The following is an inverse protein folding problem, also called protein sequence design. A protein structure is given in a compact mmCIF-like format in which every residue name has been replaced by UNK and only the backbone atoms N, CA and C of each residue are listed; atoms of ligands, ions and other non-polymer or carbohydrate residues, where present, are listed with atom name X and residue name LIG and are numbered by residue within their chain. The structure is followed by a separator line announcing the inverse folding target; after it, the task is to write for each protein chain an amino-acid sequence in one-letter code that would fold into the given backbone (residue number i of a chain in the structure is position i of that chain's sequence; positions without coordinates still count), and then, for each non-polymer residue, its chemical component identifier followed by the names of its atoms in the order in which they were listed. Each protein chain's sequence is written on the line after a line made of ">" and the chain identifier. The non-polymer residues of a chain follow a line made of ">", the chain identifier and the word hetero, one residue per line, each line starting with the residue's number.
data_IF_072565805620
#
_entry.id   IF_072565805620
#
_cell.length_a   1.000
_cell.length_b   1.000
_cell.length_c   1.000
_cell.angle_alpha   90.00
_cell.angle_beta   90.00
_cell.angle_gamma   90.00
#
_symmetry.space_group_name_H-M   'P 1'
#
loop_
_entity.id
_entity.type
_entity.pdbx_description
1 polymer ?
#
# COMPACT_ATOMS: atom_id res chain seq x y z
N UNK A 1 -31.94 5.57 9.11
CA UNK A 1 -31.31 6.19 8.33
C UNK A 1 -30.08 7.09 8.57
N UNK A 2 -28.64 6.74 8.02
CA UNK A 2 -27.62 7.30 8.37
C UNK A 2 -26.85 7.87 6.93
N UNK A 3 -26.42 9.19 7.63
CA UNK A 3 -26.26 10.03 6.42
C UNK A 3 -25.07 10.24 6.51
N UNK A 4 -24.09 10.85 5.59
CA UNK A 4 -22.17 11.13 5.09
C UNK A 4 -22.37 12.33 5.47
N UNK A 5 -21.93 12.86 6.16
CA UNK A 5 -21.15 14.72 6.57
C UNK A 5 -20.15 14.89 4.77
N UNK A 6 -20.47 15.86 4.30
CA UNK A 6 -22.00 16.55 4.79
C UNK A 6 -22.95 16.33 3.86
N UNK A 7 -23.73 15.87 4.60
CA UNK A 7 -25.00 15.45 4.01
C UNK A 7 -25.41 15.95 3.06
N UNK A 8 -25.61 17.13 2.02
CA UNK A 8 -26.43 17.97 1.38
C UNK A 8 -25.18 17.22 -0.01
N UNK A 9 -24.08 16.82 0.09
CA UNK A 9 -23.04 16.79 -0.86
C UNK A 9 -22.54 15.12 -0.70
N UNK A 10 -22.98 14.26 0.22
CA UNK A 10 -22.63 12.82 0.21
C UNK A 10 -23.89 12.27 -0.32
N UNK A 11 -23.77 11.34 -1.41
CA UNK A 11 -24.75 11.00 -2.09
C UNK A 11 -25.42 9.73 -1.26
N UNK A 12 -24.07 9.03 -0.90
CA UNK A 12 -24.41 7.65 -0.01
C UNK A 12 -25.38 7.84 1.43
N UNK A 13 -25.95 6.97 1.26
CA UNK A 13 -26.68 6.83 2.60
C UNK A 13 -26.89 5.13 3.03
N UNK A 14 -26.55 4.82 4.66
CA UNK A 14 -27.15 3.30 4.97
C UNK A 14 -28.43 3.32 5.94
N UNK A 15 -29.44 2.45 5.62
CA UNK A 15 -30.65 1.99 5.64
C UNK A 15 -30.30 0.71 6.50
N UNK A 16 -30.25 0.93 8.06
CA UNK A 16 -29.70 -0.14 9.18
C UNK A 16 -31.29 -0.69 9.26
N UNK A 17 -31.66 -1.74 8.94
CA UNK A 17 -32.32 -2.77 9.66
C UNK A 17 -32.04 -3.59 10.79
N UNK A 18 -33.12 -3.78 11.73
CA UNK A 18 -33.26 -4.44 12.81
C UNK A 18 -33.78 -5.76 12.96
N UNK A 19 -33.44 -6.60 13.68
CA UNK A 19 -34.45 -7.83 13.79
C UNK A 19 -35.69 -7.81 13.60
N UNK A 20 -36.11 -6.46 14.11
CA UNK A 20 -37.70 -6.39 14.22
C UNK A 20 -38.18 -5.44 13.08
N UNK A 21 -37.54 -4.94 12.37
CA UNK A 21 -37.40 -3.73 10.88
C UNK A 21 -38.65 -4.52 10.14
N UNK A 22 -39.43 -4.13 9.48
CA UNK A 22 -40.77 -4.77 8.55
C UNK A 22 -39.64 -4.60 7.42
N UNK A 23 -39.85 -5.34 6.00
CA UNK A 23 -39.08 -5.60 5.02
C UNK A 23 -39.77 -4.32 4.46
N UNK A 24 -41.05 -3.76 4.68
CA UNK A 24 -42.02 -2.86 3.84
C UNK A 24 -41.70 -1.38 4.37
N UNK A 25 -40.95 -1.72 5.52
CA UNK A 25 -40.54 0.48 6.00
C UNK A 25 -39.26 0.47 5.40
N UNK A 26 -38.21 -0.67 5.75
CA UNK A 26 -36.80 -0.44 4.59
C UNK A 26 -37.10 0.12 3.36
N UNK A 27 -38.34 -0.87 2.53
CA UNK A 27 -38.23 -0.49 0.93
C UNK A 27 -38.88 0.56 1.38
N UNK A 28 -39.56 1.22 2.12
CA UNK A 28 -40.23 2.72 2.09
C UNK A 28 -39.38 3.66 2.36
N UNK A 29 -38.71 3.39 3.22
CA UNK A 29 -37.22 4.04 3.65
C UNK A 29 -36.37 4.49 2.61
N UNK A 30 -36.12 3.43 1.88
CA UNK A 30 -35.19 3.55 0.71
C UNK A 30 -35.84 4.09 -0.57
N UNK A 31 -37.04 4.41 -0.70
CA UNK A 31 -37.96 4.74 -2.03
C UNK A 31 -37.73 6.50 -1.66
N UNK A 32 -37.56 6.82 -0.36
CA UNK A 32 -37.54 8.17 0.52
C UNK A 32 -35.98 8.71 -0.01
N UNK A 33 -35.00 8.01 0.30
CA UNK A 33 -33.94 8.03 0.41
C UNK A 33 -33.68 8.25 -1.36
N UNK A 34 -34.09 7.60 -2.24
CA UNK A 34 -33.88 8.00 -3.34
C UNK A 34 -34.35 8.97 -4.17
N UNK A 35 -35.78 9.56 -3.47
CA UNK A 35 -36.50 10.38 -4.17
C UNK A 35 -35.66 11.78 -3.12
N UNK A 36 -34.97 11.74 -2.19
CA UNK A 36 -33.89 12.83 -1.89
C UNK A 36 -32.53 12.90 -2.84
N UNK A 37 -32.62 11.86 -3.85
CA UNK A 37 -31.54 12.31 -4.86
C UNK A 37 -30.03 11.09 -4.15
N UNK A 38 -30.61 10.35 -3.01
CA UNK A 38 -29.50 9.64 -2.68
C UNK A 38 -29.48 8.39 -2.91
N UNK A 39 -28.33 7.34 -2.73
CA UNK A 39 -28.31 6.24 -3.29
C UNK A 39 -27.83 5.38 -2.10
N UNK A 40 -28.96 4.64 -1.36
CA UNK A 40 -29.05 3.74 0.03
C UNK A 40 -28.48 2.52 -0.16
N UNK A 41 -27.80 1.92 1.03
CA UNK A 41 -27.68 0.37 0.84
C UNK A 41 -28.31 -0.04 2.45
N UNK A 42 -28.86 -1.10 2.10
CA UNK A 42 -28.95 -1.98 3.34
C UNK A 42 -28.39 -2.52 3.87
N UNK A 43 -28.40 -2.27 5.39
CA UNK A 43 -27.52 -3.04 6.15
C UNK A 43 -27.77 -3.46 7.43
N UNK A 44 -27.33 -4.90 8.10
CA UNK A 44 -27.79 -5.21 9.23
C UNK A 44 -27.50 -4.06 10.89
N UNK A 45 -28.47 -4.16 11.68
CA UNK A 45 -28.00 -3.61 13.20
C UNK A 45 -26.78 -4.13 13.63
N UNK A 46 -26.01 -3.28 13.71
CA UNK A 46 -24.21 -3.64 13.97
C UNK A 46 -23.21 -1.95 14.04
N UNK A 47 -22.42 -2.21 15.53
CA UNK A 47 -21.40 -1.30 15.53
C UNK A 47 -20.88 -0.70 14.32
N UNK A 48 -20.91 0.60 13.75
CA UNK A 48 -19.93 0.96 12.77
C UNK A 48 -20.63 0.69 10.98
N UNK A 49 -21.63 0.09 10.75
CA UNK A 49 -22.67 -0.48 10.17
C UNK A 49 -21.16 -0.93 8.87
N UNK A 50 -21.42 -0.53 7.44
CA UNK A 50 -20.87 -0.94 6.59
C UNK A 50 -19.31 -0.34 6.96
N UNK A 51 -19.66 0.90 6.40
CA UNK A 51 -17.98 1.60 6.36
C UNK A 51 -17.29 2.64 7.43
N UNK A 52 -18.23 2.84 8.52
CA UNK A 52 -17.75 3.31 9.97
C UNK A 52 -16.63 2.03 10.42
N UNK A 53 -17.03 0.66 10.14
CA UNK A 53 -16.41 -0.40 10.88
C UNK A 53 -15.78 -1.16 9.84
N UNK A 54 -15.43 -1.01 8.67
CA UNK A 54 -14.12 -1.16 7.96
C UNK A 54 -12.84 0.18 8.19
N UNK A 55 -13.21 1.49 7.94
CA UNK A 55 -12.52 2.62 8.66
C UNK A 55 -11.64 2.88 8.97
N UNK A 56 -12.59 2.64 10.70
CA UNK A 56 -12.16 3.42 11.77
C UNK A 56 -10.79 2.40 12.16
N UNK A 57 -11.37 0.54 11.65
CA UNK A 57 -9.75 -0.11 11.83
C UNK A 57 -8.74 0.04 11.75
N UNK A 58 -9.14 0.39 9.85
CA UNK A 58 -8.25 0.88 9.31
C UNK A 58 -7.41 2.23 9.77
N UNK A 59 -7.82 3.24 10.10
CA UNK A 59 -7.51 4.24 10.35
C UNK A 59 -6.79 4.17 11.95
N UNK A 60 -7.45 3.32 12.39
CA UNK A 60 -6.78 3.14 13.88
C UNK A 60 -5.00 2.71 14.16
N UNK A 61 -4.97 1.40 13.46
CA UNK A 61 -3.89 0.56 12.38
C UNK A 61 -2.73 1.96 12.57
N UNK A 62 -3.09 2.65 11.37
CA UNK A 62 -2.54 3.61 10.96
C UNK A 62 -1.83 5.03 12.32
N UNK A 63 -2.70 5.26 13.47
CA UNK A 63 -2.53 5.60 14.43
C UNK A 63 -1.62 4.67 15.43
N UNK A 64 -1.60 3.69 15.30
CA UNK A 64 -0.59 2.43 16.17
C UNK A 64 0.57 2.49 15.07
N UNK A 65 0.68 2.97 13.91
CA UNK A 65 2.17 2.67 13.21
C UNK A 65 2.64 3.89 13.57
N UNK A 66 2.07 5.41 13.22
CA UNK A 66 2.60 6.77 13.95
C UNK A 66 3.34 6.51 15.79
N UNK A 67 2.49 6.15 16.26
CA UNK A 67 2.57 6.05 18.01
C UNK A 67 3.81 5.53 18.55
N UNK A 68 4.18 4.18 17.33
CA UNK A 68 5.14 3.21 17.52
C UNK A 68 7.07 4.12 16.58
N UNK A 69 6.32 5.00 16.01
CA UNK A 69 7.47 5.90 15.49
C UNK A 69 7.64 4.97 14.42
N UNK A 70 6.96 4.05 13.62
CA UNK A 70 7.26 2.94 12.75
C UNK A 70 7.69 3.76 11.18
N UNK A 71 7.08 4.75 10.92
CA UNK A 71 7.01 5.92 9.57
C UNK A 71 6.61 6.88 10.36
N UNK A 72 7.00 8.07 9.42
CA UNK A 72 6.33 9.17 9.80
C UNK A 72 5.32 9.51 9.17
N UNK A 73 4.33 10.80 9.96
CA UNK A 73 3.47 11.18 9.55
C UNK A 73 2.71 11.07 8.00
N UNK A 74 3.66 12.08 7.30
CA UNK A 74 3.59 12.24 5.98
C UNK A 74 4.01 10.93 5.19
N UNK A 75 4.89 10.46 5.70
CA UNK A 75 5.09 8.50 4.80
C UNK A 75 3.36 7.79 5.04
N UNK A 76 3.15 7.63 6.19
CA UNK A 76 1.81 6.89 6.59
C UNK A 76 0.75 7.07 5.75
N UNK A 77 0.44 8.79 5.10
CA UNK A 77 -0.50 9.74 4.09
C UNK A 77 0.40 9.52 3.09
N UNK A 78 1.54 9.26 2.92
CA UNK A 78 1.16 9.34 1.19
C UNK A 78 1.38 7.95 0.64
N UNK A 79 1.82 6.92 1.68
CA UNK A 79 1.79 5.57 1.59
C UNK A 79 0.15 4.90 1.06
N UNK A 80 -0.52 5.93 1.75
CA UNK A 80 -1.82 5.14 1.34
C UNK A 80 -2.83 6.25 -0.03
N UNK A 81 -2.27 7.22 0.37
CA UNK A 81 -2.67 8.22 -1.24
C UNK A 81 -1.89 7.54 -2.37
N UNK A 82 -0.56 7.44 -2.54
CA UNK A 82 0.12 7.20 -3.56
C UNK A 82 0.47 5.47 -3.86
N UNK A 83 -0.13 4.41 -2.81
CA UNK A 83 0.16 3.34 -3.11
C UNK A 83 -1.24 2.67 -3.32
N UNK A 84 -2.80 2.93 -2.49
CA UNK A 84 -4.27 2.50 -2.58
C UNK A 84 -4.82 3.28 -3.50
N UNK A 85 -4.63 4.35 -3.93
CA UNK A 85 -5.14 5.66 -4.55
C UNK A 85 -6.33 6.35 -3.99
N UNK A 86 -6.11 6.82 -2.43
CA UNK A 86 -6.94 6.72 -1.94
C UNK A 86 -6.93 8.18 -1.83
N UNK A 87 -7.88 9.05 -1.43
CA UNK A 87 -8.42 10.52 -1.61
C UNK A 87 -7.94 11.16 -0.80
N UNK A 88 -7.15 10.99 0.17
CA UNK A 88 -6.91 11.15 1.59
C UNK A 88 -5.99 10.18 2.32
N UNK A 89 -4.65 11.08 3.03
CA UNK A 89 -4.09 9.76 4.17
C UNK A 89 -5.06 9.64 5.53
N UNK A 90 -4.92 8.38 6.03
CA UNK A 90 -5.88 8.14 7.32
C UNK A 90 -5.33 9.26 8.43
N UNK A 91 -3.87 9.89 8.47
CA UNK A 91 -3.86 10.73 9.73
C UNK A 91 -4.40 11.93 9.29
N UNK A 92 -4.13 12.53 8.18
CA UNK A 92 -4.82 13.69 7.87
C UNK A 92 -6.72 13.80 7.57
N UNK A 93 -7.03 12.23 7.29
CA UNK A 93 -8.07 11.95 7.45
C UNK A 93 -8.96 11.90 8.57
N UNK A 94 -7.94 11.27 9.98
CA UNK A 94 -8.62 11.23 11.04
C UNK A 94 -9.11 12.98 11.46
N UNK A 95 -7.86 14.11 10.91
CA UNK A 95 -7.80 15.25 11.55
C UNK A 95 -8.68 15.98 10.96
N UNK A 96 -9.71 15.66 9.87
CA UNK A 96 -10.58 16.06 9.55
C UNK A 96 -11.74 15.69 10.13
N UNK A 97 -12.12 14.18 10.50
CA UNK A 97 -12.78 13.64 11.23
C UNK A 97 -13.25 14.35 12.35
N UNK A 98 -11.97 14.51 13.28
CA UNK A 98 -12.12 15.43 14.41
C UNK A 98 -11.90 13.76 15.54
N UNK A 99 -10.45 14.00 16.00
CA UNK A 99 -10.31 13.27 17.23
C UNK A 99 -11.44 12.57 18.53
N UNK A 100 -11.37 13.11 18.67
CA UNK A 100 -12.49 13.36 19.57
C UNK A 100 -13.53 12.36 18.99
N UNK A 101 -14.47 13.06 17.54
CA UNK A 101 -15.58 11.74 17.40
C UNK A 101 -14.48 10.34 16.67
N UNK A 102 -13.54 10.46 16.32
CA UNK A 102 -12.73 8.85 16.15
C UNK A 102 -12.73 8.38 17.41
N UNK A 103 -12.40 9.01 18.41
CA UNK A 103 -11.69 8.40 19.46
C UNK A 103 -13.68 7.54 19.89
N UNK A 104 -14.71 8.65 20.26
CA UNK A 104 -16.13 7.81 20.66
C UNK A 104 -16.09 6.71 19.83
N UNK A 105 -16.27 6.83 18.07
CA UNK A 105 -16.75 6.02 17.69
C UNK A 105 -15.60 4.65 17.71
N UNK A 106 -14.46 4.71 18.00
CA UNK A 106 -13.52 3.79 18.13
C UNK A 106 -14.33 3.12 19.09
N UNK A 107 -14.22 3.49 20.63
CA UNK A 107 -14.14 3.25 21.75
C UNK A 107 -15.75 2.32 21.95
N UNK A 108 -16.72 2.92 21.46
CA UNK A 108 -18.41 2.06 21.03
C UNK A 108 -17.87 0.89 20.48
N UNK A 109 -17.48 0.65 19.53
CA UNK A 109 -17.20 -0.23 18.89
C UNK A 109 -16.38 -1.57 18.90
N UNK A 110 -15.16 -1.01 19.94
CA UNK A 110 -14.63 -1.88 20.93
C UNK A 110 -15.25 -2.35 21.72
N UNK A 111 -16.32 -1.67 22.74
CA UNK A 111 -17.31 -2.27 24.11
C UNK A 111 -18.41 -3.08 23.25
N UNK A 112 -18.52 -3.12 21.98
CA UNK A 112 -19.10 -4.31 21.52
C UNK A 112 -18.95 -5.54 20.83
N UNK A 113 -17.66 -4.93 20.08
CA UNK A 113 -17.35 -6.50 19.52
C UNK A 113 -15.95 -6.70 20.27
N UNK A 114 -15.32 -6.00 21.18
CA UNK A 114 -14.24 -6.40 21.82
C UNK A 114 -12.88 -6.73 20.91
N UNK A 115 -12.41 -6.53 19.53
CA UNK A 115 -12.05 -6.51 18.54
C UNK A 115 -10.70 -5.67 18.93
N UNK A 116 -9.60 -5.71 19.51
CA UNK A 116 -8.26 -5.40 19.51
C UNK A 116 -8.16 -4.22 18.70
N UNK A 117 -8.35 -4.57 17.07
CA UNK A 117 -8.34 -3.67 16.27
C UNK A 117 -9.22 -2.19 16.71
N UNK A 118 -10.44 -2.16 17.19
CA UNK A 118 -10.90 -1.10 17.21
C UNK A 118 -11.02 -0.76 18.64
N UNK A 119 -10.03 -1.16 19.45
CA UNK A 119 -9.44 0.07 20.97
C UNK A 119 -8.77 0.62 20.65
N UNK A 120 -9.27 2.22 20.83
CA UNK A 120 -8.94 3.31 20.39
C UNK A 120 -7.48 3.29 21.06
N UNK A 121 -6.51 3.62 20.02
CA UNK A 121 -5.22 4.09 20.43
C UNK A 121 -4.68 4.97 21.51
N UNK A 122 -4.04 4.75 22.72
CA UNK A 122 -3.67 5.82 23.98
C UNK A 122 -3.16 7.00 23.89
N UNK A 123 -2.53 7.44 22.09
CA UNK A 123 -2.04 8.72 21.38
C UNK A 123 -3.50 9.50 21.66
N UNK A 124 -4.45 8.79 20.49
CA UNK A 124 -5.46 9.20 20.24
C UNK A 124 -6.23 10.39 21.59
N UNK A 125 -6.61 9.53 22.85
CA UNK A 125 -6.79 10.23 24.14
C UNK A 125 -6.11 11.29 24.80
N UNK A 126 -4.86 10.84 24.37
CA UNK A 126 -4.41 12.11 24.86
C UNK A 126 -4.16 13.33 24.19
N UNK A 127 -4.15 13.12 22.43
CA UNK A 127 -4.42 14.42 22.03
C UNK A 127 -5.84 14.79 22.26
N UNK A 128 -6.57 14.27 22.18
CA UNK A 128 -7.95 15.53 22.41
C UNK A 128 -8.17 15.58 23.83
N UNK A 129 -7.27 14.85 24.79
CA UNK A 129 -7.41 15.58 26.38
C UNK A 129 -6.40 16.99 26.65
N UNK A 130 -5.15 16.96 25.23
CA UNK A 130 -4.86 18.46 25.72
C UNK A 130 -5.45 19.38 24.75
N UNK A 131 -6.31 18.98 23.77
CA UNK A 131 -7.20 20.00 23.27
C UNK A 131 -6.95 19.94 21.67
N UNK A 132 -6.64 18.64 21.29
CA UNK A 132 -5.80 18.91 19.79
C UNK A 132 -6.61 17.87 18.85
N UNK A 133 -7.74 18.44 18.19
CA UNK A 133 -8.86 17.66 17.81
C UNK A 133 -8.78 17.21 16.69
N UNK A 134 -7.67 17.75 15.75
CA UNK A 134 -7.67 17.94 14.22
C UNK A 134 -7.85 19.44 13.87
N UNK A 135 -8.39 19.45 12.57
CA UNK A 135 -8.56 20.70 11.81
C UNK A 135 -9.85 21.50 12.58
N UNK A 136 -10.91 20.83 13.11
CA UNK A 136 -11.86 21.79 13.91
C UNK A 136 -10.89 22.46 15.51
N UNK A 137 -9.76 22.25 15.69
CA UNK A 137 -8.95 23.11 16.81
C UNK A 137 -7.57 23.73 15.95
N UNK A 138 -7.55 23.60 14.62
CA UNK A 138 -6.45 23.86 14.16
C UNK A 138 -5.25 23.29 14.94
N UNK A 139 -5.27 22.02 15.18
CA UNK A 139 -4.04 21.32 15.55
C UNK A 139 -4.95 19.95 15.81
N UNK A 140 -4.18 18.73 15.45
CA UNK A 140 -4.02 16.99 15.64
C UNK A 140 -2.59 16.96 15.38
N UNK A 141 -2.45 15.74 14.38
CA UNK A 141 -1.35 15.19 13.68
C UNK A 141 -0.99 16.22 13.54
N UNK A 142 -1.55 16.95 11.91
CA UNK A 142 -1.35 17.70 11.45
C UNK A 142 -1.54 19.50 12.50
N UNK A 143 -0.85 20.69 12.30
CA UNK A 143 -0.93 21.95 12.27
C UNK A 143 -1.61 22.12 10.88
N UNK A 144 -2.64 23.16 11.20
CA UNK A 144 -3.08 23.56 10.27
C UNK A 144 -3.18 25.63 10.21
N UNK A 145 -3.14 26.56 9.59
CA UNK A 145 -2.70 27.85 9.16
C UNK A 145 -3.58 28.26 10.65
N UNK A 146 -4.75 27.83 10.04
CA UNK A 146 -6.28 28.51 11.50
C UNK A 146 -6.91 27.14 11.29
N UNK A 147 -7.81 27.67 12.74
CA UNK A 147 -9.19 26.58 12.79
C UNK A 147 -9.81 26.56 11.66
N UNK A 148 -10.43 25.11 11.43
CA UNK A 148 -11.07 24.45 9.57
C UNK A 148 -10.18 24.68 9.12
N UNK A 149 -9.03 25.59 8.72
CA UNK A 149 -8.45 25.91 7.53
C UNK A 149 -8.24 24.33 6.83
N UNK A 150 -8.19 23.97 5.89
CA UNK A 150 -7.52 22.84 4.92
C UNK A 150 -6.01 22.77 4.45
N UNK A 151 -5.45 24.04 5.00
CA UNK A 151 -3.75 24.10 5.00
C UNK A 151 -3.07 23.65 5.87
N UNK A 152 -2.70 22.94 5.54
CA UNK A 152 -1.28 22.03 6.37
C UNK A 152 -0.14 22.92 6.98
N UNK A 153 0.34 23.36 7.67
CA UNK A 153 1.58 24.20 7.81
C UNK A 153 2.78 23.39 8.86
N UNK A 154 4.02 23.99 8.47
CA UNK A 154 4.65 22.99 9.00
C UNK A 154 5.60 23.34 10.19
N UNK A 155 5.33 21.95 11.40
CA UNK A 155 6.00 21.94 12.85
C UNK A 155 6.89 21.36 13.45
N UNK A 156 7.13 21.45 14.04
CA UNK A 156 8.34 20.38 15.02
C UNK A 156 8.25 19.23 14.87
N UNK A 157 7.51 18.49 14.03
CA UNK A 157 7.50 17.42 13.66
C UNK A 157 7.50 17.21 12.08
N UNK A 158 7.56 18.23 11.46
CA UNK A 158 7.44 18.08 9.57
C UNK A 158 8.63 17.94 9.75
N UNK A 159 9.28 16.98 8.89
CA UNK A 159 10.67 16.42 8.12
C UNK A 159 11.03 17.57 7.58
N UNK A 160 12.12 18.27 8.02
CA UNK A 160 13.57 19.10 7.32
C UNK A 160 13.54 18.62 6.08
N UNK A 161 13.39 19.24 4.78
CA UNK A 161 13.98 18.88 3.72
C UNK A 161 15.54 19.16 3.47
N UNK A 162 15.72 20.43 4.45
CA UNK A 162 17.31 19.90 4.23
C UNK A 162 18.15 19.53 5.63
N UNK A 163 17.63 18.73 6.05
CA UNK A 163 18.09 17.91 6.88
C UNK A 163 18.54 16.76 6.25
N UNK A 164 18.63 16.26 5.19
CA UNK A 164 18.78 15.10 4.65
C UNK A 164 20.55 15.41 4.22
N UNK A 165 20.96 15.47 5.90
CA UNK A 165 22.25 14.91 6.25
C UNK A 165 23.25 13.77 6.27
N UNK A 166 22.44 12.87 5.64
CA UNK A 166 23.79 11.86 5.13
C UNK A 166 24.72 11.79 3.50
N UNK A 167 25.75 11.41 4.08
CA UNK A 167 26.62 11.60 2.67
C UNK A 167 25.73 10.57 1.47
N UNK A 168 25.72 10.92 0.30
CA UNK A 168 24.86 10.19 -0.46
C UNK A 168 26.02 9.34 -1.75
N UNK A 169 25.51 8.13 -1.83
CA UNK A 169 26.42 7.26 -2.82
C UNK A 169 25.76 7.68 -4.75
N UNK A 170 27.22 8.17 -5.87
CA UNK A 170 26.82 8.12 -6.44
C UNK A 170 26.20 6.88 -7.43
N UNK A 171 24.80 6.53 -7.99
CA UNK A 171 23.82 5.47 -8.81
C UNK A 171 23.70 5.91 -10.38
N UNK A 172 24.75 5.22 -11.18
CA UNK A 172 24.76 5.83 -12.53
C UNK A 172 24.63 4.25 -13.41
N UNK A 173 24.78 2.92 -12.43
CA UNK A 173 24.51 1.96 -13.31
C UNK A 173 23.79 0.81 -12.45
N UNK A 174 22.54 0.12 -12.70
CA UNK A 174 21.79 -0.76 -12.16
C UNK A 174 21.82 -2.27 -12.35
N UNK A 175 21.82 -3.09 -11.75
CA UNK A 175 21.58 -4.35 -11.63
C UNK A 175 19.99 -4.88 -11.66
N UNK A 176 19.75 -4.99 -12.02
CA UNK A 176 17.64 -5.99 -12.00
C UNK A 176 17.47 -7.17 -12.33
N UNK A 177 17.69 -8.20 -11.38
CA UNK A 177 17.23 -9.39 -11.05
C UNK A 177 16.11 -10.18 -11.55
N UNK A 178 15.69 -10.73 -12.42
CA UNK A 178 14.58 -11.52 -12.37
C UNK A 178 13.63 -11.09 -14.39
N UNK A 179 12.68 -11.95 -14.52
CA UNK A 179 11.79 -12.07 -15.97
C UNK A 179 10.70 -11.35 -15.95
N UNK A 180 10.15 -11.09 -14.20
CA UNK A 180 8.51 -11.07 -13.83
C UNK A 180 7.71 -9.56 -14.52
N UNK A 181 6.78 -9.28 -14.21
CA UNK A 181 6.07 -8.18 -14.51
C UNK A 181 6.89 -6.79 -14.08
N UNK A 182 7.09 -7.20 -12.61
CA UNK A 182 7.94 -6.27 -11.30
C UNK A 182 9.17 -5.92 -12.07
N UNK A 183 10.37 -7.05 -12.15
CA UNK A 183 11.45 -6.46 -12.69
C UNK A 183 11.63 -5.76 -14.06
N UNK A 184 10.45 -6.08 -14.94
CA UNK A 184 10.47 -5.55 -16.38
C UNK A 184 10.42 -4.16 -16.17
N UNK A 185 8.73 -3.72 -15.26
CA UNK A 185 8.73 -2.42 -15.30
C UNK A 185 9.81 -1.34 -14.67
N UNK A 186 10.45 -2.20 -13.42
CA UNK A 186 11.61 -1.28 -12.29
C UNK A 186 12.95 -1.50 -13.76
N UNK A 187 13.38 -1.95 -14.47
CA UNK A 187 14.11 -2.17 -15.08
C UNK A 187 13.82 -0.97 -16.80
N UNK A 188 12.72 -0.90 -16.95
CA UNK A 188 12.17 0.34 -17.77
C UNK A 188 12.15 1.56 -17.45
N UNK A 189 11.43 1.54 -15.75
CA UNK A 189 11.57 2.72 -14.99
C UNK A 189 12.76 3.32 -14.60
N UNK A 190 14.28 2.37 -14.43
CA UNK A 190 15.62 3.29 -14.43
C UNK A 190 15.94 3.68 -15.68
N UNK A 191 15.79 2.90 -17.06
CA UNK A 191 16.35 3.00 -18.21
C UNK A 191 15.61 4.06 -18.97
N UNK A 192 14.09 4.52 -18.86
CA UNK A 192 13.70 6.28 -18.96
C UNK A 192 14.34 7.16 -17.98
N UNK A 193 14.96 6.85 -16.84
CA UNK A 193 15.71 7.90 -16.27
C UNK A 193 16.84 8.43 -16.45
N UNK A 194 17.42 7.67 -17.65
CA UNK A 194 18.51 7.42 -18.05
C UNK A 194 20.04 6.63 -17.27
N UNK A 195 19.33 5.94 -16.69
CA UNK A 195 20.58 4.96 -16.10
C UNK A 195 20.99 3.75 -16.65
N UNK A 196 22.34 3.65 -16.79
CA UNK A 196 22.67 1.99 -17.49
C UNK A 196 22.22 1.01 -16.95
N UNK A 197 21.29 0.50 -17.09
CA UNK A 197 20.64 -1.07 -16.63
C UNK A 197 21.14 -2.22 -17.11
N UNK A 198 21.61 -3.75 -16.26
CA UNK A 198 21.88 -4.28 -16.80
C UNK A 198 20.46 -5.66 -16.01
N UNK A 199 19.48 -5.89 -16.98
CA UNK A 199 18.90 -6.86 -16.31
C UNK A 199 19.39 -8.34 -16.55
N UNK A 200 19.21 -9.32 -15.32
CA UNK A 200 19.96 -10.61 -15.66
C UNK A 200 18.47 -11.56 -15.40
N UNK A 201 18.24 -12.62 -16.17
CA UNK A 201 17.16 -14.10 -16.54
C UNK A 201 17.59 -15.01 -16.84
N UNK A 202 17.05 -16.20 -16.39
CA UNK A 202 16.98 -17.29 -16.30
C UNK A 202 17.88 -17.85 -17.61
N UNK A 203 17.96 -17.35 -18.59
CA UNK A 203 17.80 -17.79 -20.06
C UNK A 203 17.53 -16.58 -21.03
N UNK A 204 18.64 -16.96 -22.23
CA UNK A 204 18.17 -16.37 -23.58
C UNK A 204 16.70 -15.94 -23.90
N UNK A 205 15.96 -16.69 -23.83
CA UNK A 205 14.77 -16.34 -23.96
C UNK A 205 13.81 -15.48 -23.21
N UNK A 206 14.06 -15.61 -22.22
CA UNK A 206 13.58 -15.00 -21.41
C UNK A 206 13.96 -13.27 -21.19
N UNK A 207 15.32 -13.24 -21.18
CA UNK A 207 16.38 -11.98 -21.49
C UNK A 207 15.70 -11.11 -22.92
N UNK A 208 15.43 -11.55 -23.93
CA UNK A 208 14.20 -11.52 -24.80
C UNK A 208 12.66 -11.14 -25.13
N UNK A 209 12.45 -11.84 -24.23
CA UNK A 209 10.91 -11.72 -23.51
C UNK A 209 10.91 -10.64 -22.61
N UNK A 210 11.93 -10.13 -21.75
CA UNK A 210 11.62 -8.53 -21.39
C UNK A 210 12.03 -7.82 -21.87
N UNK A 211 12.98 -7.33 -22.74
CA UNK A 211 13.26 -6.90 -24.09
C UNK A 211 12.09 -6.33 -24.53
N UNK A 212 11.32 -7.29 -25.44
CA UNK A 212 10.21 -6.75 -26.19
C UNK A 212 8.67 -6.62 -25.18
N UNK A 213 9.04 -6.85 -24.20
CA UNK A 213 7.96 -6.41 -23.14
C UNK A 213 7.91 -4.95 -22.70
N UNK A 214 9.43 -4.67 -22.68
CA UNK A 214 10.08 -2.82 -22.25
C UNK A 214 9.67 -2.58 -23.44
N UNK A 215 10.19 -2.83 -25.16
CA UNK A 215 9.94 -2.47 -26.18
C UNK A 215 8.58 -2.43 -26.39
N UNK A 216 7.45 -3.05 -26.28
CA UNK A 216 6.00 -2.67 -26.58
C UNK A 216 5.27 -1.70 -25.52
N UNK A 217 5.91 -1.65 -24.42
CA UNK A 217 5.40 -0.57 -23.06
C UNK A 217 5.83 0.61 -23.57
N UNK A 218 6.90 0.56 -24.12
CA UNK A 218 7.51 1.98 -24.86
C UNK A 218 6.69 2.54 -25.94
N UNK A 219 6.45 1.95 -26.62
CA UNK A 219 6.00 1.93 -27.71
C UNK A 219 4.42 2.79 -27.75
N UNK A 220 3.74 1.82 -26.70
CA UNK A 220 2.40 2.29 -25.80
C UNK A 220 2.91 3.49 -25.60
N UNK A 221 3.70 4.46 -25.05
CA UNK A 221 3.76 4.95 -24.17
C UNK A 221 3.99 5.87 -25.34
N UNK A 222 4.65 6.23 -26.69
CA UNK A 222 4.85 6.83 -27.99
C UNK A 222 3.46 7.32 -28.50
N UNK A 223 2.74 6.29 -28.43
CA UNK A 223 1.21 6.29 -29.47
C UNK A 223 0.37 6.90 -28.50
N UNK A 224 0.68 6.98 -27.38
CA UNK A 224 -0.41 8.01 -26.15
C UNK A 224 0.10 9.16 -25.71
N UNK A 225 1.70 9.35 -26.18
CA UNK A 225 1.65 10.86 -26.45
C UNK A 225 2.73 11.30 -25.43
N UNK A 226 3.06 9.90 -24.10
CA UNK A 226 3.53 10.50 -23.44
C UNK A 226 5.13 10.47 -23.27
N UNK A 227 5.79 10.09 -24.47
CA UNK A 227 7.17 9.65 -24.50
C UNK A 227 7.59 10.04 -26.25
N UNK A 228 8.48 10.45 -26.63
CA UNK A 228 8.65 10.42 -28.23
C UNK A 228 9.76 9.69 -28.56
N UNK A 229 9.65 9.38 -29.70
CA UNK A 229 10.75 8.19 -30.54
C UNK A 229 12.03 8.49 -29.92
N UNK A 230 12.54 9.69 -29.72
CA UNK A 230 14.31 9.69 -28.99
C UNK A 230 13.58 9.14 -28.01
N UNK A 231 12.76 9.88 -26.75
CA UNK A 231 13.15 9.20 -25.17
C UNK A 231 13.59 7.60 -25.29
N UNK A 232 12.26 7.13 -26.67
CA UNK A 232 12.21 5.46 -26.35
C UNK A 232 12.82 4.90 -26.88
N UNK A 233 14.01 5.54 -27.72
CA UNK A 233 15.51 4.75 -28.39
C UNK A 233 16.15 5.07 -27.29
N UNK A 234 16.57 6.38 -26.84
CA UNK A 234 17.35 6.84 -25.39
C UNK A 234 16.96 5.54 -24.74
N UNK A 235 16.30 5.34 -23.89
CA UNK A 235 15.80 4.49 -22.75
C UNK A 235 15.90 2.93 -23.24
N UNK A 236 15.82 2.82 -25.05
CA UNK A 236 16.30 1.11 -25.16
C UNK A 236 17.58 1.08 -25.00
N UNK A 237 18.20 2.10 -25.19
CA UNK A 237 20.06 2.05 -25.44
C UNK A 237 20.54 2.00 -24.24
N UNK A 238 20.13 2.60 -22.51
CA UNK A 238 20.63 2.21 -21.78
C UNK A 238 20.51 1.07 -20.91
N UNK A 239 19.90 -0.22 -22.37
CA UNK A 239 19.30 -1.76 -21.26
C UNK A 239 20.05 -2.81 -22.23
N UNK A 240 20.69 -3.08 -20.98
CA UNK A 240 21.83 -4.69 -21.60
C UNK A 240 21.11 -6.23 -20.95
N UNK A 241 21.23 -6.89 -21.51
CA UNK A 241 20.45 -8.15 -20.94
C UNK A 241 21.69 -9.53 -21.14
N UNK A 242 21.35 -9.93 -19.96
CA UNK A 242 22.20 -10.84 -19.48
C UNK A 242 21.38 -12.11 -18.66
N UNK A 243 22.32 -13.31 -18.94
CA UNK A 243 21.72 -14.58 -18.06
C UNK A 243 22.88 -14.85 -17.24
N UNK A 244 24.03 -14.17 -17.05
CA UNK A 244 25.04 -14.33 -15.80
C UNK A 244 25.00 -13.11 -14.55
N UNK A 245 25.26 -13.82 -13.72
CA UNK A 245 25.04 -12.40 -12.31
C UNK A 245 26.42 -12.15 -11.84
N UNK A 246 27.87 -12.18 -12.83
CA UNK A 246 28.76 -11.76 -12.84
C UNK A 246 28.97 -10.87 -13.76
N UNK A 247 28.09 -10.24 -14.90
CA UNK A 247 27.88 -8.84 -15.18
C UNK A 247 27.31 -7.89 -14.51
N UNK A 248 26.65 -8.67 -13.26
CA UNK A 248 26.72 -7.16 -12.00
C UNK A 248 27.64 -6.92 -11.21
N UNK A 249 29.03 -7.72 -11.84
CA UNK A 249 30.08 -7.09 -10.68
C UNK A 249 30.11 -5.59 -10.36
N UNK A 250 30.00 -5.01 -11.28
CA UNK A 250 30.52 -3.41 -11.56
C UNK A 250 29.18 -2.12 -11.21
N UNK A 251 28.15 -2.74 -10.86
CA UNK A 251 26.78 -1.84 -10.72
C UNK A 251 27.24 -1.17 -9.41
N UNK A 252 26.11 -0.50 -9.46
CA UNK A 252 26.21 0.81 -8.23
C UNK A 252 25.03 0.63 -7.53
N UNK A 253 24.13 -0.40 -7.56
CA UNK A 253 22.95 -1.01 -7.45
C UNK A 253 22.33 -2.14 -7.61
N UNK A 254 22.22 -2.79 -7.27
CA UNK A 254 20.84 -3.83 -7.40
C UNK A 254 19.52 -4.55 -7.06
N UNK A 255 18.84 -4.94 -7.66
CA UNK A 255 17.73 -4.79 -7.34
C UNK A 255 16.98 -5.96 -7.62
N UNK A 256 16.72 -7.15 -6.91
CA UNK A 256 16.24 -8.22 -6.92
C UNK A 256 14.67 -8.33 -7.05
N UNK A 257 14.10 -9.19 -7.96
CA UNK A 257 12.78 -8.97 -8.41
C UNK A 257 12.22 -10.89 -8.55
N UNK A 258 13.01 -11.24 -7.62
CA UNK A 258 12.80 -12.94 -8.76
C UNK A 258 11.31 -13.78 -7.58
N UNK A 259 10.92 -14.93 -7.84
CA UNK A 259 10.03 -15.68 -6.85
C UNK A 259 9.94 -14.86 -5.18
N UNK A 260 8.88 -14.64 -4.69
CA UNK A 260 8.82 -14.45 -3.24
C UNK A 260 8.97 -15.78 -2.47
N UNK A 261 10.39 -16.59 -2.26
CA UNK A 261 10.48 -17.46 -1.53
C UNK A 261 11.86 -17.65 -1.20
N UNK A 262 12.04 -17.42 0.24
CA UNK A 262 12.79 -17.03 1.30
C UNK A 262 14.21 -17.41 0.96
N UNK A 263 14.71 -18.68 0.77
CA UNK A 263 15.53 -20.03 0.35
C UNK A 263 16.11 -19.28 -0.50
N UNK A 264 15.43 -19.09 -1.72
CA UNK A 264 16.06 -18.62 -3.07
C UNK A 264 16.71 -17.43 -2.97
N UNK A 265 16.02 -15.74 -2.53
CA UNK A 265 16.27 -15.08 -1.93
C UNK A 265 17.80 -14.67 -1.78
N UNK A 266 18.14 -15.63 -0.30
CA UNK A 266 19.10 -16.14 0.77
C UNK A 266 20.19 -16.24 -0.18
N UNK A 267 20.30 -17.24 -0.82
CA UNK A 267 21.02 -18.12 -1.66
C UNK A 267 21.46 -16.73 -2.81
N UNK A 268 20.42 -16.16 -3.50
CA UNK A 268 20.89 -14.75 -4.36
C UNK A 268 21.51 -13.89 -3.63
N UNK A 269 21.34 -13.24 -2.58
CA UNK A 269 21.88 -12.35 -1.58
C UNK A 269 23.44 -12.62 -1.18
N UNK A 270 23.75 -13.62 -1.08
CA UNK A 270 24.99 -14.95 -0.56
C UNK A 270 25.62 -14.51 -2.17
N UNK A 271 25.42 -15.18 -3.13
CA UNK A 271 25.90 -14.51 -4.26
C UNK A 271 26.33 -13.10 -4.75
N UNK A 272 25.25 -12.05 -4.70
CA UNK A 272 25.41 -10.91 -4.97
C UNK A 272 26.76 -10.66 -4.10
N UNK A 273 26.59 -10.85 -3.02
CA UNK A 273 27.65 -10.37 -2.06
C UNK A 273 28.91 -10.73 -2.69
N UNK A 274 29.45 -11.56 -2.70
CA UNK A 274 30.72 -11.71 -3.49
C UNK A 274 30.94 -11.21 -5.13
N UNK A 275 29.78 -11.20 -6.10
CA UNK A 275 30.17 -10.75 -6.92
C UNK A 275 30.26 -8.67 -7.19
N UNK A 276 29.01 -8.63 -6.67
CA UNK A 276 28.96 -7.13 -6.60
C UNK A 276 30.25 -6.71 -5.82
N UNK A 277 30.96 -5.51 -6.46
CA UNK A 277 31.85 -4.21 -6.23
C UNK A 277 31.52 -4.20 -4.36
N UNK A 278 32.59 -3.79 -3.87
CA UNK A 278 32.42 -2.69 -2.20
C UNK A 278 31.51 -1.25 -2.76
N UNK A 279 30.71 -0.96 -1.34
CA UNK A 279 30.26 -0.12 -1.57
C UNK A 279 28.39 -0.19 -2.51
N UNK A 280 28.80 -1.02 -3.51
CA UNK A 280 27.30 -1.44 -4.01
C UNK A 280 25.85 -1.54 -2.80
N UNK A 281 25.14 -1.02 -3.63
CA UNK A 281 23.34 -1.26 -3.22
C UNK A 281 22.95 -2.64 -3.22
N UNK A 282 22.20 -3.34 -1.96
CA UNK A 282 21.98 -4.60 -2.55
C UNK A 282 20.26 -4.68 -2.25
N UNK A 283 19.25 -4.47 -3.43
CA UNK A 283 18.22 -3.70 -3.06
C UNK A 283 17.02 -5.93 -3.01
N UNK A 284 15.73 -5.22 -2.36
CA UNK A 284 15.13 -5.95 -3.01
C UNK A 284 13.67 -5.78 -2.71
N UNK A 285 12.67 -6.13 -3.73
CA UNK A 285 11.52 -5.58 -4.18
C UNK A 285 10.40 -6.24 -3.46
N UNK A 286 10.77 -7.42 -2.16
CA UNK A 286 9.96 -8.29 -1.69
C UNK A 286 8.65 -7.69 -1.40
N UNK A 287 7.58 -8.21 -0.82
CA UNK A 287 5.92 -7.49 -0.80
C UNK A 287 6.15 -7.60 0.98
N UNK A 288 6.76 -8.78 1.59
CA UNK A 288 6.37 -9.18 2.54
C UNK A 288 7.70 -10.11 3.41
N UNK A 289 8.77 -10.38 2.67
CA UNK A 289 9.57 -11.45 3.70
C UNK A 289 11.00 -10.25 4.49
N UNK A 290 10.79 -11.15 5.12
CA UNK A 290 11.91 -9.69 6.09
C UNK A 290 13.28 -9.89 5.26
N UNK A 291 13.75 -8.65 5.03
CA UNK A 291 14.76 -7.45 4.52
C UNK A 291 15.78 -8.03 5.08
N UNK A 292 15.63 -8.01 6.58
CA UNK A 292 17.10 -8.31 7.51
C UNK A 292 17.23 -9.32 7.72
N UNK A 293 16.52 -10.76 7.45
CA UNK A 293 17.16 -11.66 6.28
C UNK A 293 17.96 -11.95 5.67
N UNK A 294 17.90 -11.11 4.96
CA UNK A 294 18.78 -11.27 2.91
C UNK A 294 20.13 -10.28 3.72
N UNK A 295 19.57 -9.11 4.37
CA UNK A 295 20.73 -8.35 5.06
C UNK A 295 21.70 -9.08 5.73
N UNK A 296 21.65 -10.30 6.64
CA UNK A 296 22.25 -11.04 7.56
C UNK A 296 22.81 -12.30 6.52
N UNK A 297 22.48 -12.62 5.39
CA UNK A 297 23.13 -13.79 4.17
C UNK A 297 24.56 -13.14 3.78
N UNK A 298 24.65 -11.93 3.81
CA UNK A 298 25.86 -11.20 3.22
C UNK A 298 26.71 -10.65 4.62
N UNK A 299 28.18 -10.71 4.24
CA UNK A 299 29.23 -9.88 4.92
C UNK A 299 29.04 -7.55 4.75
N UNK A 300 28.21 -7.50 3.95
CA UNK A 300 27.77 -6.18 4.34
C UNK A 300 26.59 -5.73 4.46
N UNK A 301 25.70 -6.32 5.56
CA UNK A 301 24.08 -5.90 6.37
C UNK A 301 23.74 -4.39 6.13
N UNK A 302 24.51 -3.34 6.19
CA UNK A 302 24.71 -1.96 6.00
C UNK A 302 24.22 -1.38 4.65
N UNK A 303 24.58 -2.63 3.71
CA UNK A 303 24.34 -2.32 2.11
C UNK A 303 23.36 -2.61 1.98
N UNK A 304 22.62 -3.31 2.71
CA UNK A 304 21.39 -3.91 1.89
C UNK A 304 20.14 -3.40 2.29
N UNK A 305 19.11 -3.53 1.41
CA UNK A 305 17.42 -2.53 1.76
C UNK A 305 16.39 -3.12 0.83
N UNK A 306 15.44 -2.66 1.23
CA UNK A 306 14.50 -2.84 0.71
C UNK A 306 13.75 -1.62 -0.37
N UNK A 307 13.48 -1.94 -1.34
CA UNK A 307 12.93 -0.62 -2.39
C UNK A 307 11.79 -1.66 -3.05
N UNK A 308 10.14 -1.67 -2.25
CA UNK A 308 9.39 -2.11 -2.59
C UNK A 308 8.55 -1.09 -3.84
N UNK A 309 8.97 -1.90 -4.91
CA UNK A 309 7.95 -1.29 -6.11
C UNK A 309 6.54 -1.88 -5.98
N UNK A 310 5.41 -0.59 -5.91
CA UNK A 310 4.10 -1.02 -7.03
C UNK A 310 3.60 -1.39 -8.38
N UNK A 311 2.87 -2.10 -8.55
CA UNK A 311 2.35 -2.78 -9.78
C UNK A 311 1.36 -1.71 -10.11
N UNK A 312 1.37 -1.10 -11.69
CA UNK A 312 2.40 -1.32 -12.36
C UNK A 312 3.97 -0.64 -12.07
N UNK A 313 5.19 -0.92 -12.51
CA UNK A 313 6.20 0.28 -11.41
C UNK A 313 6.46 1.64 -12.50
N UNK A 314 5.82 1.38 -13.60
CA UNK A 314 6.28 1.94 -14.94
C UNK A 314 4.96 3.62 -14.60
N UNK A 315 4.02 3.04 -13.82
CA UNK A 315 2.84 4.46 -13.23
C UNK A 315 2.98 4.45 -12.11
N UNK A 316 2.90 3.70 -10.86
CA UNK A 316 2.63 3.57 -9.82
C UNK A 316 3.79 4.63 -9.37
N UNK A 317 3.58 5.63 -8.09
CA UNK A 317 4.70 6.67 -7.78
C UNK A 317 5.19 5.90 -6.42
N UNK A 318 4.75 5.38 -5.88
CA UNK A 318 5.16 4.82 -4.34
C UNK A 318 6.04 4.26 -4.60
N UNK A 319 6.98 4.09 -3.58
CA UNK A 319 8.69 3.30 -3.45
C UNK A 319 8.73 3.45 -1.96
N UNK A 320 8.47 1.95 -1.08
CA UNK A 320 8.73 1.86 0.25
C UNK A 320 10.47 1.67 0.39
N UNK A 321 10.82 2.31 0.92
CA UNK A 321 12.36 2.16 1.56
C UNK A 321 12.16 1.40 2.86
N UNK A 322 12.61 0.36 3.10
CA UNK A 322 12.49 -0.67 4.01
C UNK A 322 13.49 -0.63 5.00
N UNK A 323 14.23 0.02 5.13
CA UNK A 323 15.41 -0.03 6.68
C UNK A 323 15.64 -1.22 7.22
N UNK A 324 16.66 -1.78 7.04
CA UNK A 324 16.56 -2.66 8.69
C UNK A 324 17.59 -2.21 10.13
N UNK A 325 17.33 -2.99 10.58
CA UNK A 325 18.67 -2.57 11.80
C UNK A 325 19.97 -2.56 11.59
N UNK A 326 20.41 -2.54 10.71
CA UNK A 326 22.06 -2.18 10.25
C UNK A 326 22.19 -1.55 8.62
N UNK A 327 20.90 -1.27 7.83
CA UNK A 327 21.16 -0.64 7.26
C UNK A 327 21.50 0.99 7.56
N UNK A 328 22.87 1.16 7.18
CA UNK A 328 23.34 2.59 6.99
C UNK A 328 22.19 3.74 6.39
N UNK A 329 22.60 4.80 7.10
CA UNK A 329 21.89 5.99 6.56
C UNK A 329 22.17 6.69 5.16
N UNK A 330 23.68 6.45 4.52
CA UNK A 330 23.71 6.59 3.29
C UNK A 330 22.80 6.10 2.03
N UNK A 331 22.84 4.65 2.91
CA UNK A 331 21.87 3.68 2.07
C UNK A 331 20.50 4.43 1.52
N UNK A 332 19.77 4.37 2.64
CA UNK A 332 18.69 4.96 3.02
C UNK A 332 18.87 6.50 2.30
N UNK A 333 19.90 7.26 2.20
CA UNK A 333 19.53 8.77 1.62
C UNK A 333 19.28 8.81 0.05
N UNK A 334 20.58 7.77 -0.10
CA UNK A 334 20.88 7.32 -1.49
C UNK A 334 19.48 6.99 -2.28
N UNK A 335 18.88 5.71 -1.45
CA UNK A 335 17.84 5.29 -2.36
C UNK A 335 16.49 6.56 -2.37
N UNK A 336 16.53 7.13 -1.61
CA UNK A 336 15.39 8.62 -1.40
C UNK A 336 15.79 8.91 -2.70
N UNK A 337 17.15 9.89 -2.57
CA UNK A 337 17.21 10.59 -3.70
C UNK A 337 17.38 9.85 -5.11
N UNK A 338 17.40 8.61 -5.60
CA UNK A 338 17.45 7.26 -6.50
C UNK A 338 16.00 7.37 -6.90
N UNK A 339 14.98 7.47 -6.16
CA UNK A 339 13.56 7.65 -6.11
C UNK A 339 12.77 8.74 -6.38
N UNK A 340 13.36 10.30 -6.36
CA UNK A 340 13.41 11.21 -6.54
C UNK A 340 13.86 11.39 -8.17
N UNK A 341 14.73 10.62 -8.06
CA UNK A 341 15.38 11.02 -9.89
C UNK A 341 14.45 10.06 -11.02
N UNK A 342 14.37 9.18 -10.27
CA UNK A 342 13.48 8.11 -11.09
C UNK A 342 11.77 8.49 -11.11
N UNK A 343 11.43 9.97 -10.62
CA UNK A 343 10.11 10.54 -11.05
C UNK A 343 9.20 9.45 -9.89
N UNK A 344 9.45 9.30 -8.86
CA UNK A 344 8.92 8.14 -7.72
C UNK A 344 8.72 8.75 -6.54
N UNK A 345 7.92 8.88 -5.66
CA UNK A 345 8.05 9.07 -4.34
C UNK A 345 8.46 7.99 -3.31
N UNK A 346 9.81 8.38 -2.75
CA UNK A 346 10.04 7.54 -1.56
C UNK A 346 9.44 7.74 -0.33
N UNK A 347 8.77 6.59 0.63
CA UNK A 347 8.41 6.98 1.85
C UNK A 347 9.62 5.85 2.56
N UNK A 348 9.72 6.02 4.03
CA UNK A 348 10.78 5.53 4.84
C UNK A 348 9.76 4.49 5.66
N UNK A 349 10.51 3.57 6.00
CA UNK A 349 9.57 2.44 7.12
C UNK A 349 10.89 1.61 7.49
N UNK A 350 10.51 1.13 8.62
CA UNK A 350 11.55 0.26 9.22
C UNK A 350 10.72 -1.75 8.57
N UNK A 351 11.61 -1.96 8.61
CA UNK A 351 11.80 -3.94 8.05
C UNK A 351 10.58 -5.07 8.92
N UNK A 352 9.50 -5.10 7.96
CA UNK A 352 8.46 -5.93 8.91
C UNK A 352 7.36 -6.15 7.65
N UNK A 353 6.72 -7.24 8.11
CA UNK A 353 6.12 -7.67 7.04
C UNK A 353 4.48 -6.65 6.64
N UNK A 354 5.00 -6.27 5.43
CA UNK A 354 3.74 -5.69 4.34
C UNK A 354 4.37 -4.31 4.78
N UNK A 355 4.89 -3.73 5.47
CA UNK A 355 5.75 -2.88 5.14
C UNK A 355 4.66 -1.74 5.77
N UNK A 356 4.41 -0.57 4.95
CA UNK A 356 3.11 0.34 5.72
C UNK A 356 1.74 -0.40 4.80
N UNK A 357 1.80 -0.10 2.92
CA UNK A 357 0.84 -0.14 2.57
C UNK A 357 0.25 -1.83 2.66
N UNK A 358 0.99 -2.87 2.74
CA UNK A 358 0.16 -3.98 2.40
C UNK A 358 -0.41 -4.06 4.49
N UNK A 359 0.25 -3.66 5.32
CA UNK A 359 -0.13 -3.68 6.60
C UNK A 359 -1.03 -3.04 7.44
N UNK A 360 -1.50 -2.12 6.54
CA UNK A 360 -2.41 -1.59 6.37
C UNK A 360 -3.97 -2.13 5.28
N UNK A 361 -3.66 -2.32 4.21
CA UNK A 361 -4.63 -2.34 2.94
C UNK A 361 -4.88 -3.63 3.56
N UNK A 362 -4.11 -5.19 3.47
CA UNK A 362 -4.59 -6.22 3.72
C UNK A 362 -5.16 -6.51 4.76
N UNK A 363 -5.30 -6.01 6.19
CA UNK A 363 -6.07 -6.25 7.45
C UNK A 363 -7.77 -5.41 6.94
N UNK A 364 -7.84 -4.65 6.28
CA UNK A 364 -8.86 -4.06 6.05
C UNK A 364 -9.52 -4.78 4.60
N UNK A 365 -9.09 -5.10 3.59
CA UNK A 365 -9.70 -6.11 3.12
C UNK A 365 -9.87 -7.12 3.40
N UNK A 366 -9.31 -7.79 4.55
CA UNK A 366 -9.78 -9.55 5.33
C UNK A 366 -10.48 -8.74 6.36
N UNK A 367 -11.13 -7.71 6.81
CA UNK A 367 -12.08 -7.40 7.14
C UNK A 367 -13.62 -7.05 6.75
N UNK A 368 -13.29 -6.86 5.21
CA UNK A 368 -14.06 -6.53 4.63
C UNK A 368 -15.20 -8.06 3.79
N UNK A 369 -13.82 -9.15 3.70
CA UNK A 369 -14.72 -10.49 3.13
C UNK A 369 -15.12 -10.89 4.69
N UNK A 370 -14.47 -10.62 6.26
CA UNK A 370 -15.21 -11.22 7.41
C UNK A 370 -16.70 -10.56 7.57
N UNK A 371 -17.20 -9.24 7.32
CA UNK A 371 -18.12 -8.46 6.84
C UNK A 371 -19.26 -9.60 6.10
N UNK A 372 -18.48 -9.91 4.97
CA UNK A 372 -19.22 -10.44 3.84
C UNK A 372 -20.11 -11.86 4.34
N UNK A 373 -18.94 -12.85 5.02
CA UNK A 373 -19.36 -13.38 5.69
C UNK A 373 -20.73 -13.99 6.68
N UNK A 374 -20.87 -12.76 7.65
CA UNK A 374 -21.67 -12.61 8.79
C UNK A 374 -23.11 -12.17 8.19
N UNK A 375 -23.06 -11.98 6.77
CA UNK A 375 -24.50 -12.33 5.91
C UNK A 375 -25.25 -10.69 6.30
N UNK A 376 -23.79 -9.23 6.40
CA UNK A 376 -24.53 -8.05 6.71
C UNK A 376 -25.09 -7.33 5.77
N UNK A 377 -24.46 -7.34 4.75
CA UNK A 377 -24.44 -6.89 3.24
C UNK A 377 -23.81 -7.39 2.15
N UNK A 378 -24.30 -7.72 1.22
CA UNK A 378 -23.30 -8.27 0.02
C UNK A 378 -22.07 -7.39 -0.32
N UNK A 379 -21.53 -8.37 -1.69
CA UNK A 379 -20.13 -8.20 -1.80
C UNK A 379 -20.29 -6.01 -2.44
N UNK A 380 -20.86 -6.25 -3.36
CA UNK A 380 -21.66 -5.22 -4.35
C UNK A 380 -22.05 -3.48 -3.31
N UNK A 381 -22.70 -3.71 -2.16
CA UNK A 381 -23.41 -2.82 -1.47
C UNK A 381 -21.96 -2.74 -0.50
N UNK A 382 -20.89 -3.82 0.09
CA UNK A 382 -19.52 -3.25 0.47
C UNK A 382 -18.77 -2.47 -0.17
N UNK A 383 -18.62 -2.68 -1.57
CA UNK A 383 -18.07 -2.05 -2.22
C UNK A 383 -18.59 -0.58 -2.60
N UNK A 384 -20.21 -0.45 -3.16
CA UNK A 384 -20.07 1.10 -3.29
C UNK A 384 -20.27 2.01 -1.82
N UNK A 385 -20.72 1.21 -0.80
CA UNK A 385 -20.34 1.61 0.70
C UNK A 385 -19.09 2.82 1.09
N UNK A 386 -17.75 1.71 0.48
CA UNK A 386 -16.43 2.16 0.19
C UNK A 386 -15.89 3.47 -0.72
N UNK A 387 -16.95 2.93 -1.90
CA UNK A 387 -16.35 4.38 -3.08
C UNK A 387 -17.07 5.13 -2.90
N UNK A 388 -18.38 5.12 -2.65
CA UNK A 388 -19.55 6.36 -2.45
C UNK A 388 -18.94 6.94 -1.21
N UNK A 389 -19.39 6.19 0.16
CA UNK A 389 -19.03 6.83 1.59
C UNK A 389 -17.81 7.36 2.00
N UNK A 390 -16.79 6.57 1.07
CA UNK A 390 -15.50 7.25 1.46
C UNK A 390 -14.46 7.80 0.40
N UNK A 391 -14.72 7.51 -1.14
CA UNK A 391 -14.04 8.02 -1.80
C UNK A 391 -13.61 7.32 -2.46
N UNK A 392 -13.17 5.76 -1.95
CA UNK A 392 -12.56 5.14 -2.26
C UNK A 392 -12.42 4.92 -4.15
N UNK A 393 -11.41 4.61 -4.95
CA UNK A 393 -11.44 4.24 -6.32
C UNK A 393 -11.59 3.04 -6.77
N UNK A 394 -12.00 1.77 -5.73
CA UNK A 394 -12.30 0.74 -5.83
C UNK A 394 -12.73 0.40 -4.50
N UNK A 395 -13.56 -0.70 -4.69
CA UNK A 395 -14.21 -1.67 -3.60
C UNK A 395 -13.55 -2.70 -3.02
N UNK A 396 -13.50 -2.88 -2.05
CA UNK A 396 -12.55 -4.13 -1.29
C UNK A 396 -12.45 -5.50 -1.83
N UNK A 397 -14.25 -5.82 -2.35
CA UNK A 397 -13.46 -6.79 -3.15
C UNK A 397 -13.46 -6.98 -4.92
N UNK A 398 -13.76 -5.81 -5.12
CA UNK A 398 -13.02 -5.29 -6.50
C UNK A 398 -11.46 -5.44 -6.67
N UNK A 399 -11.27 -4.85 -5.55
CA UNK A 399 -9.62 -4.56 -5.61
C UNK A 399 -9.17 -5.82 -4.99
N UNK A 400 -9.45 -6.76 -4.29
CA UNK A 400 -9.36 -8.22 -4.19
C UNK A 400 -9.29 -9.29 -5.45
N UNK A 401 -10.27 -8.91 -6.20
CA UNK A 401 -9.88 -9.99 -7.55
C UNK A 401 -9.31 -9.03 -8.53
N UNK A 402 -8.81 -7.85 -8.46
CA UNK A 402 -8.12 -7.55 -9.43
C UNK A 402 -6.86 -7.96 -8.85
N UNK A 403 -6.21 -7.71 -7.51
CA UNK A 403 -4.80 -8.53 -6.75
C UNK A 403 -4.67 -9.86 -7.17
N UNK A 404 -5.83 -10.75 -6.61
CA UNK A 404 -5.72 -12.16 -6.64
C UNK A 404 -5.80 -12.47 -4.97
N UNK A 405 -6.88 -13.21 -5.32
CA UNK A 405 -7.30 -13.54 -3.94
C UNK A 405 -6.22 -14.78 -3.56
N UNK A 406 -5.47 -15.82 -3.79
CA UNK A 406 -4.36 -16.18 -3.59
C UNK A 406 -2.76 -15.26 -3.38
N UNK A 407 -2.67 -13.97 -4.05
CA UNK A 407 -1.68 -13.24 -3.47
C UNK A 407 -2.06 -12.24 -1.84
N UNK A 408 -3.43 -12.26 -1.88
CA UNK A 408 -4.16 -11.49 -0.80
C UNK A 408 -3.93 -12.77 0.26
N UNK A 409 -3.97 -13.58 0.20
CA UNK A 409 -3.99 -14.85 1.20
C UNK A 409 -2.64 -15.04 1.47
N UNK A 410 -1.92 -14.91 0.73
CA UNK A 410 -0.27 -15.03 1.02
C UNK A 410 -0.07 -14.18 1.98
N UNK A 411 -0.20 -12.90 1.60
CA UNK A 411 -0.04 -11.78 2.62
C UNK A 411 -0.80 -11.73 3.81
N UNK A 412 -1.82 -12.10 3.89
CA UNK A 412 -2.41 -12.25 5.80
C UNK A 412 -2.07 -12.58 6.18
N UNK A 413 -1.94 -14.28 5.54
CA UNK A 413 -0.96 -15.16 6.45
C UNK A 413 0.47 -15.09 6.80
N UNK A 414 1.12 -14.34 5.88
CA UNK A 414 2.51 -13.43 6.49
C UNK A 414 2.23 -12.64 7.58
N UNK A 415 1.23 -11.02 7.39
CA UNK A 415 0.59 -10.58 8.11
C UNK A 415 0.43 -11.47 9.50
N UNK A 416 -0.21 -12.45 9.40
CA UNK A 416 -0.78 -12.88 10.67
C UNK A 416 0.47 -13.86 11.33
N UNK A 417 1.26 -14.11 10.40
CA UNK A 417 2.39 -15.06 11.02
C UNK A 417 3.50 -14.17 11.93
N UNK A 418 3.66 -13.03 11.70
CA UNK A 418 4.57 -11.63 12.22
C UNK A 418 3.84 -11.27 13.40
N UNK A 419 2.42 -10.56 13.40
CA UNK A 419 1.57 -10.10 14.04
C UNK A 419 1.07 -10.72 15.29
N UNK A 420 1.02 -12.28 14.99
CA UNK A 420 -0.09 -13.31 15.69
C UNK A 420 -1.16 -12.38 16.48
N UNK A 421 -1.93 -11.79 15.74
CA UNK A 421 -2.99 -10.44 15.86
C UNK A 421 -4.19 -11.70 15.62
N UNK A 422 -5.19 -11.79 16.46
CA UNK A 422 -5.99 -12.68 16.07
C UNK A 422 -6.79 -12.06 14.85
N UNK A 423 -7.36 -10.21 14.43
CA UNK A 423 -7.56 -9.34 13.80
C UNK A 423 -6.71 -9.67 12.40
N UNK A 424 -5.69 -10.58 12.38
CA UNK A 424 -5.14 -10.41 11.34
C UNK A 424 -5.28 -12.26 10.69
N UNK A 425 -5.96 -12.90 11.66
CA UNK A 425 -5.65 -14.29 10.95
C UNK A 425 -6.93 -14.83 9.00
N UNK A 426 -6.38 -15.42 8.72
CA UNK A 426 -7.25 -14.82 7.04
C UNK A 426 -8.75 -15.46 7.10
N UNK A 427 -9.49 -14.83 6.49
CA UNK A 427 -11.10 -14.97 6.49
C UNK A 427 -10.90 -16.77 5.93
N UNK A 428 -11.78 -17.49 6.44
CA UNK A 428 -12.38 -18.76 5.91
C UNK A 428 -12.78 -18.80 4.58
N UNK A 429 -13.34 -17.83 4.46
CA UNK A 429 -13.80 -17.71 2.77
C UNK A 429 -13.05 -17.58 1.85
N UNK A 430 -11.84 -16.60 2.07
CA UNK A 430 -10.73 -16.56 1.47
C UNK A 430 -9.79 -17.51 1.09
N UNK A 431 -9.68 -18.52 2.16
CA UNK A 431 -8.98 -19.67 2.14
C UNK A 431 -9.80 -20.73 0.96
N UNK A 432 -11.21 -20.94 1.40
CA UNK A 432 -12.14 -21.77 0.45
C UNK A 432 -11.54 -21.17 -0.94
N UNK A 433 -12.20 -20.02 -1.24
CA UNK A 433 -12.26 -19.46 -2.50
C UNK A 433 -10.94 -19.61 -3.61
N UNK A 434 -9.52 -19.55 -2.38
CA UNK A 434 -8.36 -19.92 -3.32
C UNK A 434 -7.86 -21.65 -3.09
N UNK A 435 -8.50 -22.21 -2.53
CA UNK A 435 -8.53 -23.66 -2.61
C UNK A 435 -9.42 -24.25 -3.68
N UNK A 436 -10.39 -23.46 -4.43
CA UNK A 436 -11.49 -23.77 -5.04
C UNK A 436 -10.94 -23.18 -6.19
N UNK A 437 -9.59 -22.45 -6.57
CA UNK A 437 -9.27 -21.69 -7.82
C UNK A 437 -10.28 -20.26 -8.44
N UNK A 438 -10.67 -19.92 -7.73
CA UNK A 438 -11.21 -18.63 -7.66
C UNK A 438 -10.31 -17.72 -7.32
N UNK A 439 -9.31 -16.81 -8.34
CA UNK A 439 -8.28 -16.43 -7.79
C UNK A 439 -8.25 -14.61 -8.29
N UNK A 440 -9.43 -14.14 -8.75
CA UNK A 440 -10.22 -12.94 -9.42
C UNK A 440 -10.01 -13.56 -11.14
N UNK A 441 -9.88 -12.30 -10.84
CA UNK A 441 -9.80 -11.44 -13.02
C UNK A 441 -8.99 -12.72 -13.63
N UNK A 442 -7.64 -12.78 -13.27
CA UNK A 442 -6.39 -14.17 -13.74
C UNK A 442 -7.33 -15.16 -13.96
N UNK A 443 -8.20 -15.71 -13.29
CA UNK A 443 -9.23 -17.07 -13.69
C UNK A 443 -10.24 -16.87 -13.98
N UNK A 444 -11.27 -15.11 -14.34
CA UNK A 444 -12.12 -15.45 -14.82
C UNK A 444 -13.45 -15.59 -13.61
N UNK A 445 -12.79 -15.60 -12.06
CA UNK A 445 -13.82 -15.74 -11.32
C UNK A 445 -12.92 -15.67 -10.07
N UNK A 446 -13.65 -14.82 -9.06
CA UNK A 446 -12.97 -14.68 -7.29
C UNK A 446 -14.71 -14.30 -6.64
N UNK A 447 -14.47 -13.26 -6.15
CA UNK A 447 -15.63 -12.77 -5.69
C UNK A 447 -16.76 -12.24 -6.63
N UNK A 448 -16.57 -12.03 -7.54
CA UNK A 448 -17.23 -12.01 -9.18
C UNK A 448 -17.04 -12.79 -10.36
N UNK A 449 -17.61 -13.07 -10.84
CA UNK A 449 -17.70 -13.78 -12.63
C UNK A 449 -17.17 -12.94 -13.34
N UNK A 450 -15.80 -12.68 -13.92
CA UNK A 450 -15.81 -12.05 -15.35
C UNK A 450 -15.56 -12.95 -16.72
N UNK A 451 -16.11 -12.27 -17.31
CA UNK A 451 -16.36 -12.89 -18.62
C UNK A 451 -15.54 -12.73 -19.43
#
# INVERSE_FOLDING_TARGET
>A
LHFFNPAPVQAFVEIVRTVVSSPEVVDAVAEFARGLGKEPVVVGDKAGFIANALLFGYLNHAVKMYEQKYATREDIDASMRLGCGLPMGPLALLDLIGLDTAYEILDTMYKEGRDRLHAPSPIIKQMVTAGLRGRKSGRGFYTYEAQHSPVVVADAQTPDPTQTGGSTRTVNSVGVIGSGTMATGIAEAFAKAGLDVIYVARSEDKVKAVRGAIEKSLEKAVQRGKLDETGRDAALAHLVGSTKLDDLAKVDLVVEAIVEELSVKLALFENLDEICKPGAILATTTSSLPVVEMAAATSRPQDVVGLHFFNPATVMKLVEIVSTVATSDDVIETSRELCLRIDKHPVVCADRAGFIVNALLFPYLNDAIRMLEMNYADADDIDLAMKRGCGYPMGPFELLDVVGLDVSLAIQQTLYREFRERGFAPAPRLEHLVTAGYLGRKTGRGFRVYA
#
